data_IF_152572623427
#
_entry.id   IF_152572623427
#
_cell.length_a   1.000
_cell.length_b   1.000
_cell.length_c   1.000
_cell.angle_alpha   90.00
_cell.angle_beta   90.00
_cell.angle_gamma   90.00
#
_symmetry.space_group_name_H-M   'P 1'
#
loop_
_entity.id
_entity.type
_entity.pdbx_description
1 polymer ?
#
# COMPACT_ATOMS: atom_id res chain seq x y z
N UNK A 1 -15.16 -38.52 7.74
CA UNK A 1 -14.32 -37.83 7.05
C UNK A 1 -15.07 -36.73 6.01
N UNK A 2 -15.46 -35.75 6.40
CA UNK A 2 -16.05 -34.69 5.69
C UNK A 2 -15.46 -34.29 4.48
N UNK A 3 -16.28 -34.88 2.95
CA UNK A 3 -15.85 -33.81 1.49
C UNK A 3 -16.73 -32.76 1.88
N UNK A 4 -16.09 -31.67 2.02
CA UNK A 4 -15.97 -30.61 1.35
C UNK A 4 -15.54 -30.34 0.19
N UNK A 5 -16.39 -31.10 -0.69
CA UNK A 5 -16.11 -30.69 -1.85
C UNK A 5 -17.14 -29.31 -2.24
N UNK A 6 -16.54 -28.22 -2.36
CA UNK A 6 -16.73 -26.62 -2.32
C UNK A 6 -17.09 -26.75 -4.36
N UNK A 7 -18.47 -26.14 -4.46
CA UNK A 7 -19.13 -26.15 -5.76
C UNK A 7 -18.56 -25.39 -6.63
N UNK A 8 -18.13 -25.43 -8.16
CA UNK A 8 -17.67 -24.05 -8.71
C UNK A 8 -18.02 -22.71 -8.56
N UNK A 9 -19.51 -22.77 -8.37
CA UNK A 9 -20.10 -21.38 -7.94
C UNK A 9 -19.89 -20.91 -6.27
N UNK A 10 -19.93 -21.64 -5.59
CA UNK A 10 -18.82 -21.62 -4.50
C UNK A 10 -17.41 -21.32 -4.23
N UNK A 11 -17.21 -21.53 -5.19
CA UNK A 11 -15.27 -20.90 -5.34
C UNK A 11 -15.20 -19.71 -6.14
N UNK A 12 -16.21 -19.61 -7.21
CA UNK A 12 -15.90 -18.14 -7.85
C UNK A 12 -16.65 -16.85 -6.80
N UNK A 13 -17.49 -17.57 -6.15
CA UNK A 13 -18.15 -16.67 -4.78
C UNK A 13 -16.98 -16.48 -3.54
N UNK A 14 -16.40 -17.02 -3.02
CA UNK A 14 -15.56 -17.19 -2.47
C UNK A 14 -14.22 -15.95 -3.55
N UNK A 15 -13.60 -16.60 -4.22
CA UNK A 15 -12.81 -15.63 -4.85
C UNK A 15 -13.05 -13.76 -5.27
N UNK A 16 -14.93 -14.02 -5.33
CA UNK A 16 -15.07 -12.74 -5.40
C UNK A 16 -15.23 -11.88 -4.04
N UNK A 17 -15.54 -12.76 -3.03
CA UNK A 17 -15.25 -12.16 -2.02
C UNK A 17 -13.77 -11.63 -1.47
N UNK A 18 -12.91 -12.35 -1.95
CA UNK A 18 -12.08 -12.49 -1.29
C UNK A 18 -10.96 -11.08 -1.92
N UNK A 19 -11.21 -10.63 -3.52
CA UNK A 19 -10.80 -9.76 -4.15
C UNK A 19 -11.76 -8.34 -3.80
N UNK A 20 -12.72 -8.51 -3.23
CA UNK A 20 -13.73 -7.10 -2.88
C UNK A 20 -13.19 -6.74 -1.57
N UNK A 21 -12.98 -7.64 -0.27
CA UNK A 21 -12.32 -7.26 0.86
C UNK A 21 -10.67 -7.11 0.71
N UNK A 22 -9.95 -7.33 -0.48
CA UNK A 22 -8.35 -6.69 -0.69
C UNK A 22 -8.32 -5.37 -1.33
N UNK A 23 -9.43 -5.04 -2.04
CA UNK A 23 -9.37 -4.13 -2.69
C UNK A 23 -9.61 -2.87 -1.25
N UNK A 24 -11.06 -3.40 -0.53
CA UNK A 24 -10.97 -2.23 0.75
C UNK A 24 -9.68 -2.24 1.61
N UNK A 25 -9.32 -2.99 1.76
CA UNK A 25 -7.93 -3.23 2.75
C UNK A 25 -7.11 -2.24 1.89
N UNK A 26 -6.86 -2.27 0.94
CA UNK A 26 -5.84 -1.75 -0.22
C UNK A 26 -6.19 0.05 0.10
N UNK A 27 -7.65 0.14 -0.34
CA UNK A 27 -7.90 1.74 -0.12
C UNK A 27 -7.65 2.33 1.57
N UNK A 28 -8.30 1.69 2.63
CA UNK A 28 -7.96 1.90 4.15
C UNK A 28 -6.00 2.02 4.42
N UNK A 29 -6.00 1.27 3.69
CA UNK A 29 -4.02 1.50 3.59
C UNK A 29 -3.48 2.87 2.99
N UNK A 30 -4.27 2.61 1.75
CA UNK A 30 -3.95 3.77 0.92
C UNK A 30 -4.11 5.51 1.74
N UNK A 31 -5.07 5.33 2.10
CA UNK A 31 -5.74 6.38 3.09
C UNK A 31 -5.26 6.84 4.20
N UNK A 32 -4.96 5.94 4.86
CA UNK A 32 -3.73 6.00 6.10
C UNK A 32 -2.76 6.13 5.71
N UNK A 33 -2.08 5.52 4.75
CA UNK A 33 -0.35 6.53 4.44
C UNK A 33 -0.30 7.65 3.94
N UNK A 34 -1.47 8.12 3.42
CA UNK A 34 -1.18 8.98 3.24
C UNK A 34 -1.38 10.21 4.41
N UNK A 35 -2.25 9.89 5.23
CA UNK A 35 -2.61 10.53 6.35
C UNK A 35 -1.49 10.80 7.41
N UNK A 36 -0.46 9.41 7.37
CA UNK A 36 0.87 9.31 7.94
C UNK A 36 1.92 10.15 7.45
N UNK A 37 1.81 10.43 6.21
CA UNK A 37 2.77 11.08 5.76
C UNK A 37 2.38 12.37 5.28
N UNK A 38 1.35 13.12 5.89
CA UNK A 38 0.67 14.27 5.88
C UNK A 38 1.36 14.91 7.32
N UNK A 39 1.50 14.00 8.15
CA UNK A 39 1.59 14.01 9.72
C UNK A 39 3.36 13.89 9.63
N UNK A 40 3.82 13.96 8.87
CA UNK A 40 5.24 13.75 8.54
C UNK A 40 5.71 15.30 7.72
N UNK A 41 4.72 16.09 7.20
CA UNK A 41 4.96 17.58 7.01
C UNK A 41 5.26 17.10 4.98
N UNK A 42 4.60 15.97 4.41
CA UNK A 42 4.15 15.86 3.28
C UNK A 42 3.26 16.86 2.59
N UNK A 43 4.07 17.38 1.46
CA UNK A 43 3.28 18.17 0.64
C UNK A 43 2.33 17.40 -0.54
N UNK A 44 1.35 18.08 -1.14
CA UNK A 44 0.69 17.60 -2.12
C UNK A 44 1.22 16.61 -3.41
N UNK A 45 2.43 17.17 -3.56
CA UNK A 45 3.19 16.19 -4.62
C UNK A 45 3.77 14.81 -4.04
N UNK A 46 4.59 15.12 -2.68
CA UNK A 46 4.43 13.58 -1.60
C UNK A 46 3.60 12.64 -1.52
N UNK A 47 2.39 13.18 -1.36
CA UNK A 47 0.68 12.94 -1.03
C UNK A 47 0.72 11.92 -2.03
N UNK A 48 0.87 12.89 -3.10
CA UNK A 48 0.53 12.08 -4.39
C UNK A 48 1.57 11.10 -5.17
N UNK A 49 2.16 11.26 -4.73
CA UNK A 49 3.66 10.15 -5.05
C UNK A 49 3.50 9.09 -4.20
N UNK A 50 2.82 9.22 -2.68
CA UNK A 50 2.86 7.94 -1.76
C UNK A 50 1.66 7.25 -2.66
N UNK A 51 0.82 8.11 -2.92
CA UNK A 51 -0.56 7.20 -3.56
C UNK A 51 -0.53 6.54 -4.69
N UNK A 52 0.75 6.46 -5.42
CA UNK A 52 0.52 5.96 -6.49
C UNK A 52 1.72 4.79 -6.35
N UNK A 53 2.72 5.42 -5.03
CA UNK A 53 3.49 3.97 -4.87
C UNK A 53 2.79 2.79 -3.54
N UNK A 54 1.25 3.42 -2.88
CA UNK A 54 0.66 2.64 -2.21
C UNK A 54 -0.14 2.16 -3.61
N UNK A 55 -0.86 2.75 -4.76
CA UNK A 55 -1.96 2.02 -5.37
C UNK A 55 -0.93 0.67 -6.54
N UNK A 56 0.33 1.00 -6.58
CA UNK A 56 1.45 0.07 -7.65
C UNK A 56 2.12 -1.32 -6.79
N UNK A 57 2.49 -0.37 -5.69
CA UNK A 57 3.89 -1.49 -4.93
C UNK A 57 3.27 -2.17 -3.65
N UNK A 58 1.75 -1.92 -2.67
CA UNK A 58 1.41 -2.17 -2.27
C UNK A 58 0.33 -3.42 -2.11
N UNK A 59 0.62 -4.51 -1.62
CA UNK A 59 -0.76 -5.48 -1.86
C UNK A 59 -0.29 -5.88 -0.67
N UNK A 60 -1.27 -6.97 -0.23
CA UNK A 60 -1.55 -7.93 1.54
C UNK A 60 -0.72 -8.61 1.61
N UNK A 61 0.52 -9.62 0.75
CA UNK A 61 1.69 -9.86 0.51
C UNK A 61 2.88 -9.30 1.08
N UNK A 62 3.40 -8.01 0.54
CA UNK A 62 4.28 -7.09 0.86
C UNK A 62 3.25 -6.54 2.61
N UNK A 63 2.51 -6.56 3.01
CA UNK A 63 2.09 -5.80 4.28
C UNK A 63 3.17 -7.04 5.35
N UNK A 64 2.94 -8.10 5.10
CA UNK A 64 3.64 -9.10 5.71
C UNK A 64 5.51 -9.16 5.43
N UNK A 65 5.99 -8.32 4.94
CA UNK A 65 7.46 -7.67 4.80
C UNK A 65 7.38 -6.81 5.33
N UNK A 66 8.04 -6.91 7.50
CA UNK A 66 8.09 -5.72 8.60
C UNK A 66 8.59 -4.47 8.10
N UNK A 67 8.81 -3.67 8.12
CA UNK A 67 9.19 -2.01 8.88
C UNK A 67 9.93 -1.99 6.98
N UNK A 68 11.30 -1.57 7.05
CA UNK A 68 12.46 -1.05 6.37
C UNK A 68 12.12 -1.81 4.73
N UNK A 69 12.12 -3.12 4.47
CA UNK A 69 11.21 -3.97 2.96
C UNK A 69 10.34 -3.57 2.44
N UNK A 70 9.21 -2.85 3.25
CA UNK A 70 8.22 -1.98 2.47
C UNK A 70 8.49 -1.11 1.81
N UNK A 71 9.21 0.08 2.75
CA UNK A 71 9.74 1.50 2.74
C UNK A 71 11.05 1.13 1.10
N UNK A 72 11.77 0.20 1.41
CA UNK A 72 11.96 -0.10 -0.63
C UNK A 72 11.36 -0.44 -1.56
N UNK A 73 10.45 -1.13 -0.95
CA UNK A 73 9.14 -1.55 -2.24
C UNK A 73 8.30 -0.44 -2.54
N UNK A 74 8.10 0.39 -1.55
CA UNK A 74 7.37 1.37 -2.18
C UNK A 74 7.99 2.30 -2.89
N UNK A 75 9.05 2.47 -2.41
CA UNK A 75 10.35 3.67 -2.94
C UNK A 75 10.90 2.96 -4.65
N UNK A 76 11.10 2.35 -4.43
CA UNK A 76 10.95 1.26 -5.99
C UNK A 76 10.46 1.48 -7.17
N UNK A 77 8.75 1.26 -6.28
CA UNK A 77 7.76 1.45 -7.15
C UNK A 77 7.63 3.00 -7.54
N UNK A 78 8.02 3.74 -6.55
CA UNK A 78 7.95 5.22 -7.23
C UNK A 78 8.90 5.46 -8.08
N UNK A 79 10.23 5.23 -7.94
CA UNK A 79 11.36 5.73 -8.57
C UNK A 79 10.50 5.11 -10.12
N UNK A 80 10.14 3.92 -10.78
CA UNK A 80 9.76 3.11 -11.74
C UNK A 80 9.11 4.18 -12.03
N UNK A 81 7.50 4.93 -11.30
CA UNK A 81 6.91 5.23 -11.97
C UNK A 81 7.56 6.83 -12.42
N UNK A 82 8.04 7.21 -11.85
CA UNK A 82 9.38 8.37 -12.31
C UNK A 82 10.38 8.89 -13.13
N UNK A 83 10.66 7.22 -13.67
CA UNK A 83 11.40 6.52 -14.60
C UNK A 83 10.37 6.64 -16.11
N UNK A 84 8.55 6.33 -15.83
CA UNK A 84 8.23 5.67 -16.81
C UNK A 84 7.80 7.21 -17.53
N UNK A 85 8.41 8.79 -16.56
CA UNK A 85 7.65 9.97 -17.16
C UNK A 85 9.27 10.16 -17.53
N UNK A 86 10.24 9.68 -17.87
CA UNK A 86 11.71 10.53 -18.60
C UNK A 86 12.79 10.75 -16.88
N UNK A 87 11.91 10.91 -15.90
CA UNK A 87 13.14 11.43 -15.32
C UNK A 87 13.71 10.13 -14.53
N UNK A 88 15.27 10.18 -13.88
CA UNK A 88 16.06 9.31 -13.15
C UNK A 88 15.12 8.10 -11.74
N UNK A 89 14.51 9.33 -11.48
CA UNK A 89 14.20 8.87 -9.89
C UNK A 89 13.01 9.54 -9.15
N UNK A 90 12.12 9.35 -7.98
CA UNK A 90 11.31 10.23 -7.52
C UNK A 90 12.58 11.43 -6.91
N UNK A 91 11.68 12.85 -6.76
CA UNK A 91 12.13 13.79 -5.82
C UNK A 91 12.46 13.67 -4.72
N UNK A 92 14.19 14.47 -4.06
CA UNK A 92 14.15 13.64 -2.69
C UNK A 92 13.30 13.85 -1.53
N UNK A 93 12.17 14.28 -1.79
CA UNK A 93 11.79 14.84 -0.21
C UNK A 93 10.52 13.62 -1.05
N UNK A 94 9.90 12.76 -1.48
CA UNK A 94 9.09 12.70 -1.97
C UNK A 94 9.85 10.89 -1.48
N UNK A 95 11.25 10.60 -2.15
CA UNK A 95 11.85 9.71 -1.23
C UNK A 95 12.00 9.33 0.18
N UNK A 96 12.37 10.79 0.97
CA UNK A 96 12.55 10.67 2.61
C UNK A 96 10.91 10.14 2.47
N UNK A 97 9.97 10.58 2.17
CA UNK A 97 9.15 10.73 2.91
C UNK A 97 8.61 9.09 3.06
N UNK A 98 8.94 8.16 1.77
CA UNK A 98 8.69 6.99 1.61
C UNK A 98 9.01 6.20 2.44
N UNK A 99 10.36 6.76 2.44
CA UNK A 99 11.55 5.85 3.55
C UNK A 99 11.02 5.79 5.06
N UNK A 100 10.67 7.12 5.41
CA UNK A 100 9.71 7.45 6.73
C UNK A 100 8.76 6.68 7.09
N UNK A 101 7.92 6.61 6.09
CA UNK A 101 6.25 5.80 6.17
C UNK A 101 6.53 4.27 5.96
N UNK A 102 7.98 3.91 5.61
CA UNK A 102 8.02 2.21 5.57
C UNK A 102 8.06 2.05 7.08
N UNK A 103 9.09 2.99 8.00
CA UNK A 103 9.54 2.88 9.47
C UNK A 103 8.12 3.29 10.20
N UNK A 104 7.09 4.07 9.83
CA UNK A 104 5.80 4.20 9.96
C UNK A 104 4.78 3.60 9.86
N UNK A 105 5.12 2.04 9.38
CA UNK A 105 3.87 1.89 8.68
C UNK A 105 3.34 0.77 9.77
N UNK A 106 3.50 0.76 11.26
CA UNK A 106 2.93 0.47 12.29
C UNK A 106 1.77 1.14 12.31
N UNK A 107 2.18 2.60 12.55
CA UNK A 107 1.14 3.94 12.70
C UNK A 107 0.33 3.47 11.57
N UNK A 108 0.59 3.38 10.30
CA UNK A 108 -0.59 3.13 9.27
C UNK A 108 -1.35 2.16 9.41
N UNK A 109 -0.96 0.89 9.99
CA UNK A 109 -1.84 -0.32 10.63
C UNK A 109 -2.90 0.33 11.03
N UNK A 110 -2.28 0.99 12.60
CA UNK A 110 -3.13 1.77 13.61
C UNK A 110 -3.99 2.21 13.21
N UNK A 111 -3.69 3.41 12.07
CA UNK A 111 -4.30 4.20 11.90
C UNK A 111 -5.65 4.08 10.44
N UNK A 112 -5.47 2.54 10.07
CA UNK A 112 -6.56 2.17 9.52
C UNK A 112 -7.25 1.47 10.47
N UNK A 113 -7.11 0.78 11.64
CA UNK A 113 -8.32 0.45 13.02
C UNK A 113 -9.09 1.61 13.56
N UNK A 114 -8.96 2.77 13.44
CA UNK A 114 -9.57 3.75 13.97
C UNK A 114 -10.52 4.42 12.70
N UNK A 115 -10.46 3.60 11.43
CA UNK A 115 -11.86 3.75 10.52
C UNK A 115 -12.92 3.05 10.83
N UNK A 116 -12.57 1.82 11.48
CA UNK A 116 -13.53 0.78 10.94
C UNK A 116 -14.88 0.57 12.44
#
# INVERSE_FOLDING_TARGET
>A
MTDINMTDEQYKQALHYGDMRDRQLHELRTRAAIRVAARLGAGVDELHDVMLAMRYGWTPEVDKCRGKELGEILLDTCDENWREHRAPCAPERSRHVLELLGEMWPDVVAECELER
#
